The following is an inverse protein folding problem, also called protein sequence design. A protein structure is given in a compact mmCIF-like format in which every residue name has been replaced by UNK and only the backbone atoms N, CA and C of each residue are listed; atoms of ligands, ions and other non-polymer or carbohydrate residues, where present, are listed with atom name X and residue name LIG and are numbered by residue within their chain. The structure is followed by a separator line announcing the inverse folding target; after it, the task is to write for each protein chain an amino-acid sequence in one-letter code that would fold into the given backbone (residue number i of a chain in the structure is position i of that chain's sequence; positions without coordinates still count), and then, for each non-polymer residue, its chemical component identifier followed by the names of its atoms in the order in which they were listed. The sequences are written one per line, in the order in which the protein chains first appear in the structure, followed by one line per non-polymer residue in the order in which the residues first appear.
data_IF_681411792377
#
_entry.id   IF_681411792377
#
_cell.length_a   1.000
_cell.length_b   1.000
_cell.length_c   1.000
_cell.angle_alpha   90.00
_cell.angle_beta   90.00
_cell.angle_gamma   90.00
#
_symmetry.space_group_name_H-M   'P 1'
#
loop_
_entity.id
_entity.type
_entity.pdbx_description
1 polymer ?
#
# COMPACT_ATOMS: atom_id res chain seq x y z
N UNK A 1 26.33 -1.50 12.27
CA UNK A 1 24.92 -1.59 12.03
C UNK A 1 24.22 -1.83 13.82
N UNK A 2 23.63 -0.88 14.28
CA UNK A 2 23.04 -1.30 15.45
C UNK A 2 21.76 -1.85 15.52
N UNK A 3 21.29 -2.54 16.84
CA UNK A 3 20.67 -3.04 16.84
C UNK A 3 18.93 -2.94 16.65
N UNK A 4 19.02 -1.60 16.31
CA UNK A 4 17.76 -0.85 16.04
C UNK A 4 17.61 -1.00 14.71
N UNK A 5 18.41 -0.85 13.38
CA UNK A 5 18.85 -0.82 12.30
C UNK A 5 18.49 -2.37 11.80
N UNK A 6 19.08 -3.64 12.52
CA UNK A 6 18.73 -5.00 12.15
C UNK A 6 17.26 -5.25 12.65
N UNK A 7 16.34 -4.87 13.44
CA UNK A 7 15.49 -5.02 13.87
C UNK A 7 14.38 -4.32 12.61
N UNK A 8 14.65 -2.91 11.90
CA UNK A 8 13.72 -2.69 10.93
C UNK A 8 14.34 -3.65 9.63
N UNK A 9 15.52 -3.97 9.25
CA UNK A 9 15.68 -5.03 7.96
C UNK A 9 14.55 -6.40 8.29
N UNK A 10 14.71 -6.57 9.67
CA UNK A 10 13.83 -7.71 10.05
C UNK A 10 12.32 -7.66 9.75
N UNK A 11 12.15 -6.57 10.29
CA UNK A 11 10.21 -5.79 9.95
C UNK A 11 10.21 -6.38 8.79
N UNK A 12 11.20 -5.80 7.79
CA UNK A 12 11.00 -4.98 6.21
C UNK A 12 10.73 -7.04 5.56
N UNK A 13 11.72 -7.62 6.62
CA UNK A 13 11.40 -8.98 5.75
C UNK A 13 10.04 -9.93 6.18
N UNK A 14 9.41 -9.34 7.16
CA UNK A 14 7.79 -9.82 8.33
C UNK A 14 7.03 -9.16 6.88
N UNK A 15 7.38 -7.96 6.41
CA UNK A 15 6.09 -7.65 5.88
C UNK A 15 5.86 -8.58 4.48
N UNK A 16 6.99 -9.51 4.18
CA UNK A 16 6.51 -10.26 2.97
C UNK A 16 6.38 -11.64 3.12
N UNK A 17 5.79 -11.99 4.35
CA UNK A 17 5.00 -13.01 4.81
C UNK A 17 3.82 -13.35 5.31
N UNK A 18 2.91 -13.93 5.30
CA UNK A 18 1.15 -14.00 5.42
C UNK A 18 1.22 -12.86 6.76
N UNK A 19 0.31 -12.11 6.53
CA UNK A 19 -0.09 -11.15 6.99
C UNK A 19 -0.40 -11.53 9.03
N UNK A 20 -0.24 -12.81 9.30
CA UNK A 20 -0.54 -12.96 10.64
C UNK A 20 1.04 -13.30 10.93
N UNK A 21 1.57 -13.31 10.88
CA UNK A 21 3.28 -13.71 11.12
C UNK A 21 3.63 -12.26 11.24
N UNK A 22 3.50 -11.68 9.85
CA UNK A 22 3.76 -10.23 9.74
C UNK A 22 3.56 -9.09 10.99
N UNK A 23 2.08 -9.90 11.62
CA UNK A 23 1.76 -8.66 13.07
C UNK A 23 2.68 -9.12 13.73
N UNK A 24 3.13 -10.50 14.37
CA UNK A 24 3.34 -10.90 15.03
C UNK A 24 4.30 -10.78 15.12
N UNK A 25 5.49 -10.56 13.87
CA UNK A 25 6.55 -10.15 14.59
C UNK A 25 7.16 -9.05 14.39
N UNK A 26 6.12 -7.90 13.55
CA UNK A 26 5.99 -6.45 14.10
C UNK A 26 6.18 -5.79 15.47
N UNK A 27 4.99 -6.98 16.47
CA UNK A 27 4.75 -6.73 17.51
C UNK A 27 5.62 -7.17 18.62
N UNK A 28 6.57 -8.55 18.05
CA UNK A 28 8.03 -8.96 18.90
C UNK A 28 9.06 -7.90 18.62
N UNK A 29 8.88 -7.07 17.84
CA UNK A 29 10.26 -5.95 17.78
C UNK A 29 10.01 -4.87 18.45
N UNK A 30 8.25 -4.32 18.16
CA UNK A 30 7.78 -3.59 18.91
C UNK A 30 7.93 -3.19 20.97
N UNK A 31 7.33 -5.07 21.25
CA UNK A 31 7.83 -5.62 22.11
C UNK A 31 9.32 -4.96 22.84
N UNK A 32 10.78 -5.37 22.33
CA UNK A 32 11.78 -5.30 22.16
C UNK A 32 12.13 -4.11 22.43
N UNK A 33 11.74 -3.08 21.67
CA UNK A 33 11.92 -1.44 21.42
C UNK A 33 11.33 -1.04 22.53
N UNK A 34 10.12 -1.20 23.40
CA UNK A 34 9.50 -0.90 24.89
C UNK A 34 10.05 -1.43 25.92
N UNK A 35 11.14 -2.68 26.02
CA UNK A 35 12.02 -3.25 27.13
C UNK A 35 13.20 -2.67 26.78
N UNK A 36 13.76 -2.09 25.58
CA UNK A 36 14.91 -1.00 25.54
C UNK A 36 14.67 0.70 25.87
N UNK A 37 13.37 1.05 26.37
CA UNK A 37 12.51 1.79 26.67
C UNK A 37 12.88 3.12 25.15
N UNK A 38 12.69 2.79 24.34
CA UNK A 38 12.65 3.14 22.97
C UNK A 38 11.18 3.80 22.37
N UNK A 39 10.92 2.95 22.54
CA UNK A 39 9.24 2.89 21.88
C UNK A 39 8.10 4.00 22.49
N UNK A 40 8.41 4.39 24.07
CA UNK A 40 7.63 5.42 24.52
C UNK A 40 8.12 7.06 24.43
N UNK A 41 9.17 7.40 23.89
CA UNK A 41 9.68 8.36 23.56
C UNK A 41 9.68 8.42 22.13
N UNK A 42 9.78 7.28 21.18
CA UNK A 42 9.17 7.59 20.12
C UNK A 42 7.65 7.44 19.62
N UNK A 43 6.76 7.52 20.24
CA UNK A 43 5.40 7.98 20.56
C UNK A 43 5.46 8.94 20.84
N UNK A 44 6.14 9.52 21.86
CA UNK A 44 5.41 10.91 22.18
C UNK A 44 6.22 11.90 21.39
N UNK A 45 7.30 11.89 20.63
CA UNK A 45 7.96 12.87 19.71
C UNK A 45 7.21 12.39 18.13
N UNK A 46 6.37 11.55 18.23
CA UNK A 46 5.84 11.49 16.44
C UNK A 46 4.72 12.75 15.57
N UNK A 47 5.77 13.53 14.58
CA UNK A 47 4.64 14.07 14.19
C UNK A 47 3.59 13.91 14.03
N UNK A 48 2.31 14.70 14.27
CA UNK A 48 0.72 14.38 14.55
C UNK A 48 0.66 13.93 15.52
N UNK A 49 1.48 13.01 16.31
CA UNK A 49 0.63 12.07 17.46
C UNK A 49 -0.52 12.03 17.68
N UNK A 50 -1.21 13.54 18.09
CA UNK A 50 -2.33 13.79 18.77
C UNK A 50 -3.52 13.56 17.61
N UNK A 51 -3.68 13.40 16.68
CA UNK A 51 -4.24 13.13 15.50
C UNK A 51 -4.32 11.66 15.51
N UNK A 52 -3.01 10.62 15.36
CA UNK A 52 -3.12 9.32 15.17
C UNK A 52 -3.36 8.73 16.34
N UNK A 53 -3.11 8.87 17.47
CA UNK A 53 -3.56 8.38 18.78
C UNK A 53 -4.47 8.72 19.28
N UNK A 54 -5.14 9.77 18.74
CA UNK A 54 -6.91 10.33 18.89
C UNK A 54 -7.92 9.65 18.09
N UNK A 55 -7.15 9.30 16.69
CA UNK A 55 -8.10 8.48 16.30
C UNK A 55 -8.21 7.00 16.48
N UNK A 56 -7.10 6.26 16.91
CA UNK A 56 -6.69 5.02 17.55
C UNK A 56 -8.10 4.95 18.42
N UNK A 57 -7.86 6.08 19.49
CA UNK A 57 -8.77 5.77 20.57
C UNK A 57 -10.08 6.13 20.42
N UNK A 58 -10.44 7.12 19.56
CA UNK A 58 -11.52 7.04 18.97
C UNK A 58 -12.18 5.73 18.55
N UNK A 59 -11.54 5.06 17.63
CA UNK A 59 -11.98 3.77 16.98
C UNK A 59 -12.25 2.51 17.86
N UNK A 60 -11.27 2.54 18.98
CA UNK A 60 -11.38 1.38 20.46
C UNK A 60 -12.55 1.53 21.10
N UNK A 61 -13.04 3.02 21.36
CA UNK A 61 -14.65 3.55 21.90
C UNK A 61 -15.36 3.22 21.61
N UNK A 62 -15.47 3.47 20.15
CA UNK A 62 -16.57 2.95 18.87
C UNK A 62 -16.79 1.35 18.68
N UNK A 63 -15.39 0.89 18.66
CA UNK A 63 -15.69 -0.83 18.18
C UNK A 63 -16.15 -1.34 19.52
N UNK A 64 -16.02 -0.52 20.95
CA UNK A 64 -16.41 -1.52 21.83
C UNK A 64 -18.11 -0.92 21.97
N UNK A 65 -18.32 0.40 21.80
CA UNK A 65 -19.91 0.73 21.82
C UNK A 65 -20.75 0.15 21.30
N UNK A 66 -20.63 -0.24 19.69
CA UNK A 66 -21.07 -0.81 18.94
C UNK A 66 -20.59 -2.09 18.74
N UNK A 67 -20.47 -2.84 19.81
CA UNK A 67 -19.89 -4.71 19.91
C UNK A 67 -19.07 -5.26 18.53
N UNK A 68 -18.41 -3.80 17.89
CA UNK A 68 -18.02 -4.53 16.44
C UNK A 68 -16.55 -5.31 17.28
N UNK A 69 -16.39 -6.15 17.67
CA UNK A 69 -15.43 -7.38 17.95
C UNK A 69 -13.97 -7.38 16.71
N UNK A 70 -14.98 -7.34 15.93
CA UNK A 70 -13.52 -7.46 14.10
C UNK A 70 -13.14 -6.51 14.27
N UNK A 71 -14.25 -5.31 13.93
CA UNK A 71 -13.58 -3.86 13.65
C UNK A 71 -12.42 -3.39 15.21
N UNK A 72 -12.63 -3.95 16.51
CA UNK A 72 -11.52 -3.70 17.48
C UNK A 72 -10.19 -4.92 17.51
N UNK A 73 -10.37 -5.47 16.91
CA UNK A 73 -9.24 -6.73 16.49
C UNK A 73 -8.32 -5.66 15.38
N UNK A 74 -9.37 -5.43 14.23
CA UNK A 74 -8.57 -3.96 13.46
C UNK A 74 -7.60 -2.96 14.02
N UNK A 75 -8.65 -2.67 15.18
CA UNK A 75 -7.53 -0.81 15.50
C UNK A 75 -6.63 -1.20 15.81
N UNK A 76 -6.32 -2.82 16.56
CA UNK A 76 -5.14 -3.27 16.68
C UNK A 76 -3.85 -3.37 15.90
N UNK A 77 -4.21 -3.21 14.45
CA UNK A 77 -3.43 -3.23 13.41
C UNK A 77 -2.68 -1.59 13.01
N UNK A 78 -3.84 -0.60 13.31
CA UNK A 78 -3.29 0.98 13.52
C UNK A 78 -2.61 0.74 14.23
N UNK A 79 -2.62 0.10 15.70
CA UNK A 79 -1.51 0.63 16.97
C UNK A 79 0.11 0.09 16.19
N UNK A 80 0.02 -1.15 15.60
CA UNK A 80 1.40 -1.80 15.34
C UNK A 80 1.50 -0.92 13.98
N UNK A 81 0.99 -0.32 13.01
CA UNK A 81 1.32 0.47 12.45
C UNK A 81 1.76 1.59 12.59
N UNK A 82 1.23 2.65 13.35
CA UNK A 82 1.70 4.08 14.20
C UNK A 82 2.88 3.37 15.24
N UNK A 83 2.79 2.80 16.15
CA UNK A 83 4.00 2.49 16.95
C UNK A 83 4.99 2.03 16.07
N UNK A 84 4.79 0.97 15.24
CA UNK A 84 6.26 0.75 14.14
C UNK A 84 6.88 1.96 13.42
N UNK A 85 6.16 2.66 13.42
CA UNK A 85 6.11 4.00 12.19
C UNK A 85 6.44 5.26 12.95
N UNK A 86 7.00 5.12 14.36
CA UNK A 86 6.82 5.87 15.39
C UNK A 86 8.45 5.25 15.54
N UNK A 87 8.36 3.94 16.08
CA UNK A 87 9.36 3.47 16.24
C UNK A 87 10.90 3.69 15.11
N UNK A 88 10.70 3.24 13.92
CA UNK A 88 11.31 3.52 12.42
C UNK A 88 11.66 4.92 12.42
N UNK A 89 10.99 6.12 12.87
CA UNK A 89 10.92 7.53 12.98
C UNK A 89 12.35 7.88 13.35
N UNK A 90 12.24 7.21 14.67
CA UNK A 90 13.26 7.31 15.69
C UNK A 90 14.82 7.06 15.40
N UNK A 91 14.70 5.72 14.51
CA UNK A 91 16.21 4.25 14.18
C UNK A 91 16.46 4.35 13.05
N UNK A 92 15.46 5.10 11.74
CA UNK A 92 16.09 4.88 10.47
C UNK A 92 16.97 5.85 10.30
N UNK A 93 18.39 5.32 9.14
CA UNK A 93 19.18 6.26 8.79
C UNK A 93 19.42 6.34 7.41
N UNK A 94 19.87 7.10 6.63
CA UNK A 94 20.11 7.33 5.30
C UNK A 94 20.23 5.67 4.68
N UNK A 95 21.53 5.07 5.54
CA UNK A 95 22.31 3.92 5.05
C UNK A 95 21.29 2.61 5.44
N UNK A 96 20.48 2.87 6.37
CA UNK A 96 20.12 1.56 6.68
C UNK A 96 18.21 1.66 5.83
N UNK A 97 17.86 2.90 4.85
CA UNK A 97 17.07 2.78 4.49
C UNK A 97 17.12 2.15 2.70
N UNK A 98 18.74 2.43 2.53
CA UNK A 98 18.72 1.92 1.00
C UNK A 98 19.26 0.51 1.08
N UNK A 99 19.56 0.31 2.17
CA UNK A 99 19.33 -1.27 2.76
C UNK A 99 17.72 -1.94 2.64
N UNK A 100 17.11 -1.03 3.05
CA UNK A 100 15.34 -1.46 3.20
C UNK A 100 14.97 -1.74 2.43
N UNK A 101 15.56 -0.38 1.33
CA UNK A 101 15.05 -0.96 -0.22
C UNK A 101 15.41 -1.85 -0.78
N UNK A 102 16.75 -2.31 -0.81
CA UNK A 102 17.67 -3.02 -1.57
C UNK A 102 16.95 -4.87 -1.24
N UNK A 103 16.90 -4.60 -0.16
CA UNK A 103 16.19 -5.80 0.75
C UNK A 103 14.63 -5.59 -0.16
N UNK A 104 13.85 -5.03 0.52
CA UNK A 104 12.39 -4.92 -0.67
C UNK A 104 12.58 -5.65 -1.58
N UNK A 105 13.75 -5.19 -2.54
CA UNK A 105 13.84 -5.59 -4.19
C UNK A 105 14.06 -6.87 -3.94
N UNK A 106 14.98 -7.23 -3.64
CA UNK A 106 15.32 -8.86 -3.43
C UNK A 106 13.92 -9.77 -2.69
N UNK A 107 13.24 -8.93 -1.47
CA UNK A 107 12.38 -10.26 -1.50
C UNK A 107 10.89 -10.08 -2.30
N UNK A 108 10.96 -9.04 -3.03
CA UNK A 108 10.40 -9.31 -4.77
C UNK A 108 10.03 -10.26 -5.61
N UNK A 109 11.49 -10.49 -5.69
CA UNK A 109 11.59 -11.30 -6.76
C UNK A 109 10.97 -13.03 -6.14
N UNK A 110 11.51 -13.57 -4.68
CA UNK A 110 10.93 -14.93 -4.26
C UNK A 110 9.77 -14.49 -3.96
N UNK A 111 9.04 -13.47 -3.96
CA UNK A 111 7.52 -13.28 -3.77
C UNK A 111 6.83 -13.66 -5.52
N UNK A 112 7.62 -12.95 -6.43
CA UNK A 112 7.39 -13.03 -7.38
C UNK A 112 7.79 -14.77 -8.32
N UNK A 113 8.31 -15.16 -7.70
CA UNK A 113 8.60 -16.35 -8.38
C UNK A 113 7.50 -17.28 -7.45
N UNK A 114 6.93 -17.35 -6.46
CA UNK A 114 5.98 -18.43 -5.36
C UNK A 114 5.07 -17.40 -6.35
N UNK A 115 4.38 -16.51 -7.03
CA UNK A 115 3.82 -16.01 -7.65
C UNK A 115 3.40 -16.46 -9.11
N UNK A 116 4.31 -16.96 -9.44
CA UNK A 116 4.42 -17.78 -10.87
C UNK A 116 4.02 -19.16 -10.60
N UNK A 117 4.82 -19.76 -9.81
CA UNK A 117 4.57 -21.17 -9.11
C UNK A 117 2.67 -20.81 -8.73
N UNK A 118 1.87 -20.01 -7.98
CA UNK A 118 0.39 -20.37 -7.71
C UNK A 118 -0.59 -20.21 -9.15
N UNK A 119 0.24 -19.34 -10.37
CA UNK A 119 -0.05 -19.17 -11.54
C UNK A 119 -0.57 -20.46 -12.50
N UNK A 120 0.78 -21.40 -12.28
CA UNK A 120 1.01 -22.44 -12.78
C UNK A 120 0.00 -23.49 -12.35
N UNK A 121 -0.03 -23.68 -10.72
CA UNK A 121 -1.32 -24.53 -10.08
C UNK A 121 -2.14 -24.52 -10.36
N UNK A 122 -2.76 -22.90 -10.32
CA UNK A 122 -4.28 -22.31 -11.08
C UNK A 122 -4.83 -23.03 -12.56
N UNK A 123 -3.67 -22.90 -13.33
CA UNK A 123 -3.38 -23.12 -14.61
C UNK A 123 -3.89 -24.28 -15.17
N UNK A 124 -3.02 -25.30 -14.42
CA UNK A 124 -3.54 -26.76 -14.23
C UNK A 124 -4.74 -27.20 -13.97
N UNK A 125 -5.28 -26.83 -12.77
CA UNK A 125 -6.34 -27.05 -11.95
C UNK A 125 -7.67 -26.84 -12.80
N UNK A 126 -7.01 -25.68 -13.63
CA UNK A 126 -8.41 -25.42 -14.61
C UNK A 126 -7.95 -25.96 -16.49
N UNK A 127 -7.17 -27.16 -16.54
CA UNK A 127 -7.10 -27.59 -17.79
C UNK A 127 -6.12 -26.68 -18.55
N UNK A 128 -5.87 -25.50 -17.96
CA UNK A 128 -4.81 -24.51 -19.33
C UNK A 128 -2.87 -24.91 -18.62
N UNK A 129 -2.18 -24.62 -20.16
CA UNK A 129 -1.09 -24.43 -20.18
C UNK A 129 -0.79 -23.09 -19.45
N UNK A 130 0.45 -23.13 -18.82
CA UNK A 130 1.11 -22.22 -18.30
C UNK A 130 1.41 -20.78 -19.11
N UNK A 131 1.85 -21.48 -20.03
CA UNK A 131 2.39 -20.21 -21.38
C UNK A 131 0.49 -19.61 -22.28
N UNK A 132 -0.10 -19.98 -21.82
CA UNK A 132 -1.33 -19.13 -22.33
C UNK A 132 -1.78 -17.93 -21.55
N UNK A 133 -0.63 -17.73 -20.67
CA UNK A 133 -1.11 -16.60 -19.93
C UNK A 133 -2.60 -16.25 -19.59
N UNK A 134 -3.16 -17.64 -18.56
CA UNK A 134 -4.66 -17.09 -19.31
C UNK A 134 -5.05 -16.49 -17.31
N UNK A 135 -6.11 -15.61 -17.61
CA UNK A 135 -6.53 -14.85 -16.43
C UNK A 135 -7.82 -14.91 -16.23
N UNK A 136 -8.05 -15.75 -15.17
CA UNK A 136 -9.08 -15.83 -14.74
C UNK A 136 -10.12 -14.33 -13.67
N UNK A 137 -11.72 -14.42 -14.20
CA UNK A 137 -12.59 -13.31 -13.17
C UNK A 137 -12.84 -13.46 -12.86
N UNK A 138 -12.88 -14.94 -11.94
CA UNK A 138 -12.69 -15.01 -10.63
C UNK A 138 -11.76 -15.15 -9.42
N UNK A 139 -11.87 -14.24 -8.11
CA UNK A 139 -11.19 -13.74 -7.61
C UNK A 139 -10.26 -14.90 -6.99
N UNK A 140 -10.74 -15.76 -6.48
CA UNK A 140 -10.05 -17.19 -6.04
C UNK A 140 -9.25 -18.08 -6.58
N UNK A 141 -9.42 -17.06 -8.26
CA UNK A 141 -8.54 -18.21 -9.31
C UNK A 141 -7.38 -17.32 -9.32
N UNK A 142 -6.91 -16.04 -9.05
CA UNK A 142 -5.80 -15.12 -9.22
C UNK A 142 -4.58 -15.31 -8.41
N UNK A 143 -3.48 -15.02 -9.00
CA UNK A 143 -1.89 -14.94 -7.75
C UNK A 143 -2.46 -13.58 -6.66
N UNK A 144 -1.78 -14.31 -5.26
CA UNK A 144 -1.12 -13.46 -4.29
C UNK A 144 -0.59 -13.30 -3.57
N UNK A 145 0.44 -13.87 -4.44
CA UNK A 145 1.51 -14.43 -3.60
C UNK A 145 1.73 -15.19 -2.25
N UNK A 146 2.26 -14.38 -1.24
CA UNK A 146 2.32 -14.35 0.37
C UNK A 146 1.30 -13.52 1.01
N UNK A 147 0.62 -12.60 -0.17
CA UNK A 147 -0.22 -11.49 -0.41
C UNK A 147 -1.89 -12.21 0.37
N UNK A 148 -2.84 -11.39 0.79
CA UNK A 148 -3.94 -12.69 0.92
C UNK A 148 -4.63 -12.19 -0.36
N UNK A 149 -4.73 -11.10 -1.12
CA UNK A 149 -5.53 -10.56 -2.29
C UNK A 149 -4.29 -10.57 -3.60
N UNK A 150 -5.18 -10.68 -4.45
CA UNK A 150 -4.37 -10.07 -5.62
C UNK A 150 -4.32 -8.75 -6.05
N UNK A 151 -5.28 -7.81 -5.56
CA UNK A 151 -5.11 -6.24 -5.38
C UNK A 151 -4.12 -5.63 -4.52
N UNK A 152 -3.72 -6.66 -3.35
CA UNK A 152 -3.17 -6.39 -2.41
C UNK A 152 -0.96 -6.50 -2.82
N UNK A 153 -1.11 -7.55 -3.52
CA UNK A 153 0.13 -7.91 -4.23
C UNK A 153 0.45 -7.15 -5.34
N UNK A 154 -0.77 -6.83 -6.21
CA UNK A 154 -0.35 -6.16 -7.27
C UNK A 154 0.04 -3.85 -6.54
N UNK A 155 -0.50 -3.51 -5.47
CA UNK A 155 -0.55 -2.87 -4.94
C UNK A 155 1.28 -2.57 -3.81
N UNK A 156 1.90 -4.03 -3.68
CA UNK A 156 3.03 -3.88 -3.14
C UNK A 156 3.82 -3.71 -4.45
N UNK A 157 3.31 -5.19 -5.60
CA UNK A 157 4.62 -4.60 -6.72
C UNK A 157 4.27 -3.07 -7.62
N UNK A 158 3.71 -2.30 -7.53
CA UNK A 158 3.98 -0.76 -7.64
C UNK A 158 4.36 0.07 -6.76
N UNK A 159 4.48 -0.67 -5.64
CA UNK A 159 5.60 0.03 -4.96
C UNK A 159 6.93 0.11 -4.81
N UNK A 160 7.25 -1.65 -5.11
CA UNK A 160 8.84 -2.24 -5.24
C UNK A 160 9.02 -1.41 -6.71
N UNK A 161 8.76 -1.34 -8.05
CA UNK A 161 8.89 -0.75 -9.14
C UNK A 161 9.17 0.54 -8.72
N UNK A 162 8.41 1.17 -7.96
CA UNK A 162 9.01 2.91 -7.54
C UNK A 162 10.37 2.72 -7.02
N UNK A 163 10.69 1.81 -5.76
CA UNK A 163 11.76 1.44 -5.72
C UNK A 163 12.71 0.48 -6.38
N UNK A 164 12.94 0.45 -6.92
CA UNK A 164 13.38 -0.02 -8.08
C UNK A 164 14.42 1.27 -8.94
N UNK A 165 13.30 2.25 -9.26
CA UNK A 165 13.35 3.31 -9.81
C UNK A 165 14.27 4.28 -8.95
N UNK A 166 13.78 4.35 -7.93
CA UNK A 166 14.75 5.38 -6.77
C UNK A 166 16.15 4.70 -6.90
N UNK A 167 16.28 3.60 -6.45
CA UNK A 167 17.54 2.35 -6.74
C UNK A 167 18.47 2.71 -7.75
N UNK A 168 17.80 3.17 -8.77
CA UNK A 168 18.35 2.51 -10.25
C UNK A 168 18.86 4.37 -10.50
N UNK A 169 18.38 5.57 -9.69
CA UNK A 169 19.04 7.09 -9.48
C UNK A 169 19.90 7.03 -8.71
N UNK A 170 20.18 6.21 -7.25
CA UNK A 170 21.16 6.54 -6.32
C UNK A 170 22.08 5.73 -6.52
N UNK A 171 22.24 5.01 -7.11
CA UNK A 171 23.20 3.81 -7.67
C UNK A 171 23.87 4.36 -8.44
N UNK A 172 25.62 4.37 -8.16
CA UNK A 172 26.64 4.22 -9.63
C UNK A 172 26.62 3.36 -10.58
N UNK A 173 26.92 2.02 -9.94
CA UNK A 173 26.64 1.19 -10.03
C UNK A 173 26.22 0.53 -11.48
N UNK A 174 26.88 -0.06 -12.62
CA UNK A 174 25.65 0.12 -13.56
C UNK A 174 25.25 -1.60 -13.74
N UNK A 175 25.66 -2.65 -13.22
CA UNK A 175 25.48 -3.73 -13.07
C UNK A 175 24.33 -3.66 -12.37
N UNK A 176 24.40 -3.35 -10.65
CA UNK A 176 23.15 -2.99 -10.03
C UNK A 176 21.72 -2.23 -10.67
N UNK A 177 22.11 -1.09 -11.66
CA UNK A 177 20.82 -0.51 -12.40
C UNK A 177 20.06 -1.43 -13.13
N UNK A 178 21.52 -2.17 -14.29
CA UNK A 178 21.18 -3.28 -15.16
C UNK A 178 19.81 -4.57 -14.12
N UNK A 179 20.38 -4.90 -13.10
CA UNK A 179 19.82 -5.42 -12.20
C UNK A 179 18.13 -5.01 -11.50
N UNK A 180 18.36 -3.82 -11.22
CA UNK A 180 16.98 -3.04 -10.76
C UNK A 180 16.00 -2.66 -12.30
N UNK A 181 16.24 -2.44 -13.64
CA UNK A 181 15.37 -2.97 -14.19
C UNK A 181 15.28 -4.12 -14.41
N UNK A 182 15.81 -5.29 -14.42
CA UNK A 182 15.36 -6.90 -14.89
C UNK A 182 14.27 -6.86 -13.61
N UNK A 183 14.87 -6.60 -12.46
CA UNK A 183 12.96 -6.91 -10.87
C UNK A 183 12.23 -5.96 -11.58
N UNK A 184 12.32 -4.74 -12.10
CA UNK A 184 11.25 -4.21 -12.40
C UNK A 184 10.38 -4.60 -13.55
N UNK A 185 10.86 -5.01 -14.64
CA UNK A 185 10.32 -5.82 -15.41
C UNK A 185 9.83 -7.05 -15.11
N UNK A 186 10.45 -7.85 -14.59
CA UNK A 186 10.13 -9.28 -13.79
C UNK A 186 8.56 -8.95 -12.86
N UNK A 187 8.71 -8.32 -12.64
CA UNK A 187 7.70 -7.68 -11.50
C UNK A 187 6.49 -7.24 -12.33
N UNK A 188 6.76 -6.29 -13.28
CA UNK A 188 5.61 -5.72 -14.00
C UNK A 188 4.91 -7.28 -14.77
N UNK A 189 5.60 -8.13 -15.01
CA UNK A 189 5.40 -9.23 -16.03
C UNK A 189 4.50 -10.28 -14.67
N UNK A 190 4.88 -10.38 -13.52
CA UNK A 190 3.65 -10.74 -12.47
C UNK A 190 2.63 -9.45 -12.30
N UNK A 191 2.87 -8.46 -12.11
CA UNK A 191 1.68 -7.58 -12.32
C UNK A 191 0.21 -7.75 -13.30
N UNK A 192 0.63 -8.25 -14.21
CA UNK A 192 -0.49 -8.38 -15.51
C UNK A 192 -0.71 -9.57 -15.14
N UNK A 193 0.06 -10.63 -14.45
CA UNK A 193 -0.68 -12.36 -14.43
C UNK A 193 -1.91 -11.73 -13.01
N UNK A 194 -1.75 -10.87 -11.82
CA UNK A 194 -2.38 -10.70 -11.35
C UNK A 194 -3.53 -10.56 -11.76
N UNK A 195 -4.17 -10.34 -12.82
CA UNK A 195 -5.05 -9.29 -13.44
C UNK A 195 -5.80 -8.20 -12.81
N UNK A 196 -5.37 -7.37 -11.90
CA UNK A 196 -5.29 -6.36 -11.11
C UNK A 196 -5.41 -5.31 -12.02
N UNK A 197 -6.75 -4.99 -12.62
CA UNK A 197 -6.98 -3.29 -13.55
C UNK A 197 -6.64 -2.26 -12.34
N UNK A 198 -7.14 -2.55 -10.89
CA UNK A 198 -7.06 -1.43 -10.32
C UNK A 198 -5.05 -0.90 -9.93
N UNK A 199 -4.47 -1.75 -10.57
CA UNK A 199 -2.90 -1.54 -10.67
C UNK A 199 -2.69 -0.78 -11.71
N UNK A 200 -3.48 -1.03 -12.87
CA UNK A 200 -2.06 -0.71 -13.83
C UNK A 200 -2.52 0.61 -14.72
N UNK A 201 -3.14 1.30 -13.57
CA UNK A 201 -3.47 3.08 -13.74
C UNK A 201 -2.04 3.88 -12.69
N UNK A 202 -2.41 3.51 -11.61
CA UNK A 202 -0.96 3.70 -10.66
C UNK A 202 -0.08 3.48 -11.09
N UNK A 203 0.63 2.55 -12.00
CA UNK A 203 1.31 2.12 -12.72
C UNK A 203 1.98 2.65 -13.70
N UNK A 204 1.19 3.02 -14.60
CA UNK A 204 1.83 4.14 -15.31
C UNK A 204 2.13 5.40 -15.08
N UNK A 205 0.84 6.16 -13.90
CA UNK A 205 1.04 7.19 -13.46
C UNK A 205 2.41 7.65 -12.74
N UNK A 206 3.40 6.29 -11.90
CA UNK A 206 4.69 6.52 -11.53
C UNK A 206 5.72 7.15 -12.13
N UNK A 207 5.87 6.56 -13.75
CA UNK A 207 6.54 6.92 -14.71
C UNK A 207 7.19 8.50 -14.52
N UNK A 208 5.88 9.36 -15.08
CA UNK A 208 6.04 10.48 -15.01
C UNK A 208 6.29 11.40 -13.59
N UNK A 209 5.50 11.01 -12.84
CA UNK A 209 5.64 11.29 -11.57
C UNK A 209 6.58 11.37 -11.07
N UNK A 210 7.41 10.47 -11.31
CA UNK A 210 9.10 10.27 -10.60
C UNK A 210 9.96 10.72 -11.54
N UNK A 211 9.99 10.58 -12.99
CA UNK A 211 10.34 12.01 -13.60
C UNK A 211 10.43 13.30 -13.72
N UNK A 212 9.88 13.65 -13.21
CA UNK A 212 9.22 15.22 -12.78
C UNK A 212 10.22 15.37 -11.91
N UNK A 213 9.99 14.26 -10.60
CA UNK A 213 10.50 14.91 -9.41
C UNK A 213 11.71 14.95 -9.55
N UNK A 214 12.51 13.79 -10.35
CA UNK A 214 14.26 13.65 -10.29
C UNK A 214 14.44 14.40 -11.57
N UNK A 215 13.30 16.09 -12.41
CA UNK A 215 13.95 16.52 -13.35
C UNK A 215 14.49 16.30 -14.38
N UNK A 216 14.15 14.99 -14.98
CA UNK A 216 14.52 14.13 -16.19
C UNK A 216 13.37 14.63 -17.48
N UNK A 217 13.62 15.96 -17.65
CA UNK A 217 12.67 16.39 -18.45
C UNK A 217 12.43 15.91 -19.69
N UNK A 218 13.39 15.04 -20.38
CA UNK A 218 13.17 15.03 -21.98
C UNK A 218 12.25 13.32 -21.52
N UNK A 219 12.90 12.36 -20.47
CA UNK A 219 12.45 11.16 -20.07
C UNK A 219 10.83 11.31 -19.86
N UNK A 220 10.72 12.82 -19.07
CA UNK A 220 9.29 12.90 -18.15
C UNK A 220 8.58 13.30 -19.76
N UNK A 221 8.44 14.35 -20.69
CA UNK A 221 7.94 14.04 -21.98
C UNK A 221 7.79 12.23 -23.10
N UNK A 222 8.91 11.81 -22.68
CA UNK A 222 8.86 10.78 -23.51
C UNK A 222 7.71 9.59 -22.90
N UNK A 223 8.34 9.83 -21.49
CA UNK A 223 7.25 8.91 -20.75
C UNK A 223 5.19 9.04 -21.12
N UNK A 224 5.35 10.61 -21.11
CA UNK A 224 3.87 11.10 -21.57
C UNK A 224 3.32 10.70 -22.93
N UNK A 225 4.39 10.53 -23.76
CA UNK A 225 4.22 10.64 -25.43
C UNK A 225 3.74 9.07 -25.16
N UNK A 226 4.79 8.08 -24.51
CA UNK A 226 4.45 6.22 -24.71
C UNK A 226 3.10 6.00 -23.87
N UNK A 227 2.61 6.61 -23.00
CA UNK A 227 1.63 6.61 -22.29
C UNK A 227 -0.02 6.78 -22.64
N UNK A 228 0.22 7.60 -23.62
CA UNK A 228 -1.11 7.97 -24.11
C UNK A 228 -1.18 7.52 -25.94
N UNK A 229 -0.10 7.16 -26.28
CA UNK A 229 0.22 5.83 -27.20
C UNK A 229 -0.36 4.75 -26.54
N UNK A 230 -0.28 4.10 -25.83
CA UNK A 230 -0.50 2.71 -24.58
C UNK A 230 -2.21 3.08 -24.40
N UNK A 231 -2.81 4.28 -24.23
CA UNK A 231 -3.71 4.58 -23.96
C UNK A 231 -4.89 4.24 -25.07
N UNK A 232 -4.27 5.16 -26.17
CA UNK A 232 -4.65 4.93 -27.67
C UNK A 232 -4.49 3.15 -28.22
N UNK A 233 -4.02 2.61 -27.93
CA UNK A 233 -3.92 1.18 -28.16
C UNK A 233 -4.65 0.20 -27.17
N UNK A 234 -5.15 0.25 -26.47
CA UNK A 234 -5.87 0.00 -25.14
C UNK A 234 -7.28 0.47 -25.44
N UNK A 235 -7.82 1.19 -26.25
CA UNK A 235 -8.98 2.14 -26.56
C UNK A 235 -9.44 1.05 -27.81
N UNK A 236 -8.25 1.23 -28.88
CA UNK A 236 -8.64 0.49 -30.09
C UNK A 236 -8.57 -0.78 -29.41
N UNK A 237 -8.43 -1.68 -28.67
CA UNK A 237 -7.56 -3.61 -28.48
C UNK A 237 -7.79 -3.44 -27.08
N UNK A 238 -8.72 -3.20 -26.39
CA UNK A 238 -9.40 -3.42 -24.57
C UNK A 238 -9.05 -4.87 -24.60
N UNK A 239 -8.74 -5.71 -25.68
CA UNK A 239 -8.94 -7.10 -24.89
C UNK A 239 -7.11 -7.35 -24.50
N UNK A 240 -6.36 -6.24 -24.71
CA UNK A 240 -4.63 -6.26 -24.48
C UNK A 240 -4.68 -6.23 -22.68
N UNK A 241 -5.80 -5.67 -22.28
CA UNK A 241 -5.72 -5.32 -20.58
C UNK A 241 -6.55 -6.70 -20.23
N UNK A 242 -5.98 -7.47 -18.99
CA UNK A 242 -7.02 -8.90 -18.89
C UNK A 242 -8.27 -8.45 -17.93
N UNK A 243 -9.51 -9.15 -18.98
CA UNK A 243 -10.72 -8.61 -18.10
C UNK A 243 -11.45 -7.80 -18.19
N UNK A 244 -10.89 -6.35 -18.76
CA UNK A 244 -11.15 -5.22 -19.21
C UNK A 244 -12.74 -5.83 -20.10
N UNK A 245 -12.98 -6.04 -20.79
CA UNK A 245 -14.55 -6.30 -21.05
C UNK A 245 -15.48 -7.10 -20.10
N UNK A 246 -14.80 -7.43 -19.02
CA UNK A 246 -15.92 -7.39 -17.78
C UNK A 246 -16.43 -6.51 -17.08
N UNK A 247 -17.64 -5.97 -17.36
CA UNK A 247 -18.31 -4.73 -16.67
C UNK A 247 -18.98 -5.29 -15.15
N UNK A 248 -19.02 -6.92 -14.83
CA UNK A 248 -20.10 -7.05 -13.27
C UNK A 248 -19.00 -6.26 -12.46
N UNK A 249 -17.35 -6.46 -12.29
CA UNK A 249 -16.98 -5.84 -11.33
C UNK A 249 -17.58 -4.56 -10.61
N UNK A 250 -17.95 -3.56 -12.07
CA UNK A 250 -18.17 -2.66 -11.65
C UNK A 250 -19.46 -2.21 -11.64
N UNK A 251 -20.46 -2.75 -11.82
CA UNK A 251 -21.50 -3.24 -11.38
C UNK A 251 -21.80 -3.24 -9.61
N UNK A 252 -21.17 -4.20 -9.95
CA UNK A 252 -20.82 -4.95 -8.03
C UNK A 252 -20.59 -3.74 -6.82
N UNK A 253 -19.71 -2.89 -7.78
CA UNK A 253 -19.18 -1.63 -6.51
C UNK A 253 -20.23 -0.63 -6.44
N UNK A 254 -21.15 -0.15 -7.69
CA UNK A 254 -22.12 0.05 -7.60
C UNK A 254 -23.38 -0.44 -6.39
N UNK A 255 -23.61 -1.35 -6.25
CA UNK A 255 -24.39 -1.68 -5.58
C UNK A 255 -23.82 -1.67 -3.91
N UNK A 256 -22.80 -2.08 -3.74
CA UNK A 256 -21.61 -2.04 -2.58
C UNK A 256 -21.56 -0.46 -2.10
N UNK A 257 -21.63 0.73 -2.94
CA UNK A 257 -21.25 1.59 -2.48
C UNK A 257 -22.66 2.16 -1.88
N UNK A 258 -23.79 1.69 -2.94
CA UNK A 258 -25.43 2.05 -2.15
C UNK A 258 -25.92 2.09 -0.91
N UNK A 259 -25.19 0.63 -0.59
CA UNK A 259 -25.02 -0.05 0.47
C UNK A 259 -24.16 0.52 1.69
N UNK A 260 -23.30 1.03 1.28
CA UNK A 260 -22.41 1.85 2.25
C UNK A 260 -23.26 3.35 2.36
N UNK A 261 -23.73 3.85 1.62
CA UNK A 261 -24.00 5.30 1.79
C UNK A 261 -25.81 5.26 2.75
N UNK A 262 -26.27 4.08 2.57
CA UNK A 262 -27.46 3.87 3.87
C UNK A 262 -26.64 3.93 5.26
N UNK A 263 -25.26 3.04 4.98
CA UNK A 263 -25.01 2.91 7.02
C UNK A 263 -24.36 4.06 6.98
N UNK A 264 -23.41 4.65 6.27
CA UNK A 264 -22.91 5.96 6.31
C UNK A 264 -24.49 7.31 7.41
N UNK A 265 -25.33 7.51 6.73
CA UNK A 265 -26.26 7.98 6.32
C UNK A 265 -27.00 7.67 8.18
N UNK A 266 -27.06 6.14 9.01
CA UNK A 266 -27.92 5.92 10.04
C UNK A 266 -26.28 6.17 11.05
N UNK A 267 -25.40 6.30 10.89
CA UNK A 267 -23.73 6.35 11.74
C UNK A 267 -23.09 7.55 11.17
N UNK A 268 -23.63 8.85 11.02
CA UNK A 268 -22.32 9.74 9.91
C UNK A 268 -21.20 10.31 10.92
N UNK A 269 -21.54 10.48 12.10
CA UNK A 269 -20.56 11.23 13.04
C UNK A 269 -19.25 10.58 13.28
N UNK A 270 -19.78 8.97 13.68
CA UNK A 270 -18.39 7.68 14.18
C UNK A 270 -18.25 6.47 13.60
N UNK A 271 -19.09 7.15 12.59
CA UNK A 271 -19.28 5.46 11.77
C UNK A 271 -19.55 4.21 13.29
N UNK A 272 -19.02 3.24 12.51
CA UNK A 272 -19.83 2.20 13.45
C UNK A 272 -18.40 0.83 13.25
N UNK A 273 -16.97 1.92 13.45
CA UNK A 273 -15.78 1.19 13.30
C UNK A 273 -15.08 0.39 12.34
N UNK A 274 -14.00 -0.16 12.25
CA UNK A 274 -12.87 -0.76 10.61
C UNK A 274 -14.09 -2.02 10.83
N UNK A 275 -14.47 -2.29 9.51
CA UNK A 275 -15.05 -3.44 8.76
C UNK A 275 -16.28 -3.59 9.29
N UNK A 276 -16.77 -1.83 9.21
CA UNK A 276 -17.75 -2.02 9.21
C UNK A 276 -19.38 -2.35 8.11
N UNK A 277 -18.63 -2.01 6.93
CA UNK A 277 -19.21 -3.10 5.75
C UNK A 277 -19.76 -4.47 6.01
N UNK A 278 -18.90 -4.95 6.16
CA UNK A 278 -19.02 -6.46 6.28
C UNK A 278 -20.05 -6.96 7.64
N UNK A 279 -20.28 -6.47 8.54
CA UNK A 279 -20.92 -6.39 9.17
C UNK A 279 -22.19 -5.65 9.06
N UNK A 280 -22.53 -4.73 8.82
CA UNK A 280 -23.83 -4.18 7.84
C UNK A 280 -24.90 -4.22 6.40
N UNK A 281 -23.49 -5.19 5.61
CA UNK A 281 -24.59 -5.65 4.61
C UNK A 281 -25.36 -6.41 4.63
N UNK A 282 -25.70 -7.58 5.47
CA UNK A 282 -26.37 -8.63 5.96
C UNK A 282 -27.97 -8.04 6.38
N UNK A 283 -27.57 -6.97 7.40
CA UNK A 283 -28.65 -6.25 8.14
C UNK A 283 -29.58 -5.01 7.19
N UNK A 284 -29.01 -5.45 5.82
CA UNK A 284 -30.13 -4.06 4.84
C UNK A 284 -29.82 -5.38 3.70
N UNK A 285 -29.80 -6.55 3.59
CA UNK A 285 -29.87 -7.39 2.21
C UNK A 285 -29.01 -6.22 1.45
N UNK A 286 -27.93 -5.95 1.67
CA UNK A 286 -26.85 -5.55 0.61
C UNK A 286 -25.77 -6.40 0.56
N UNK A 287 -25.68 -6.34 -0.55
CA UNK A 287 -23.90 -6.86 -1.85
C UNK A 287 -23.26 -7.55 -0.88
N UNK A 288 -22.88 -8.48 -0.78
CA UNK A 288 -21.74 -9.25 -0.16
C UNK A 288 -20.19 -8.39 -0.95
N UNK A 289 -19.78 -7.86 0.62
CA UNK A 289 -18.28 -7.46 0.05
C UNK A 289 -17.54 -7.76 1.53
N UNK A 290 -16.42 -7.62 1.49
CA UNK A 290 -15.39 -7.49 2.61
C UNK A 290 -15.47 -6.26 3.36
N UNK A 291 -15.47 -4.94 2.53
CA UNK A 291 -15.52 -3.71 2.31
C UNK A 291 -16.17 -2.48 1.55
N UNK A 292 -16.19 -1.33 1.78
CA UNK A 292 -17.12 -0.74 0.49
C UNK A 292 -15.92 -0.80 -1.09
N UNK A 293 -14.71 -1.29 -0.94
CA UNK A 293 -13.96 -1.33 -2.26
C UNK A 293 -13.81 0.60 -3.33
N UNK A 294 -13.46 1.07 -1.91
CA UNK A 294 -13.52 2.63 -2.13
C UNK A 294 -12.80 3.20 -0.34
N UNK A 295 -11.46 3.76 -0.72
CA UNK A 295 -11.26 4.01 0.59
C UNK A 295 -11.58 5.52 0.84
N UNK A 296 -12.14 6.41 0.34
CA UNK A 296 -12.96 7.05 0.59
C UNK A 296 -14.24 7.18 1.18
N UNK A 297 -15.22 6.27 0.70
CA UNK A 297 -16.53 5.63 0.84
C UNK A 297 -16.37 5.01 2.57
N UNK A 298 -15.10 3.83 2.31
CA UNK A 298 -14.93 3.14 3.74
C UNK A 298 -14.64 3.92 4.54
N UNK A 299 -13.98 4.92 4.67
CA UNK A 299 -13.42 5.72 6.14
C UNK A 299 -14.32 6.72 6.59
N UNK A 300 -14.89 7.23 5.55
CA UNK A 300 -16.44 8.04 6.23
C UNK A 300 -17.52 6.58 7.08
N UNK A 301 -17.67 5.26 6.43
CA UNK A 301 -18.76 4.29 6.38
C UNK A 301 -18.01 3.95 8.19
N UNK A 302 -16.81 3.68 8.38
CA UNK A 302 -16.06 3.19 9.39
C UNK A 302 -15.79 4.28 10.44
N UNK A 303 -15.16 4.98 9.92
CA UNK A 303 -15.17 6.06 11.29
C UNK A 303 -15.62 7.48 10.95
N UNK A 304 -16.46 7.34 10.35
CA UNK A 304 -17.80 8.49 10.97
C UNK A 304 -16.80 9.38 10.30
N UNK A 305 -17.28 10.76 10.49
CA UNK A 305 -16.87 12.43 9.63
C UNK A 305 -15.60 12.59 10.46
N UNK A 306 -16.17 12.46 11.58
CA UNK A 306 -15.38 12.53 12.59
C UNK A 306 -13.51 11.88 12.89
N UNK A 307 -13.98 10.81 13.19
CA UNK A 307 -12.60 9.73 12.83
C UNK A 307 -12.14 10.19 11.13
N UNK A 308 -12.76 10.11 10.27
CA UNK A 308 -12.29 10.72 8.98
C UNK A 308 -11.43 12.12 8.81
N UNK A 309 -12.08 12.86 9.45
CA UNK A 309 -10.76 14.15 10.00
C UNK A 309 -10.05 13.77 10.57
N UNK A 310 -10.17 13.45 11.80
CA UNK A 310 -8.08 13.12 12.17
C UNK A 310 -7.62 12.42 11.63
N UNK A 311 -7.98 11.35 10.59
CA UNK A 311 -6.96 10.58 9.66
C UNK A 311 -6.64 11.75 8.92
N UNK A 312 -7.45 12.91 8.29
CA UNK A 312 -6.88 13.72 6.92
C UNK A 312 -5.97 14.73 7.85
N UNK A 313 -6.60 14.67 9.07
CA UNK A 313 -5.09 15.44 9.56
C UNK A 313 -3.88 15.65 10.31
N UNK A 314 -3.95 13.78 10.49
CA UNK A 314 -3.03 13.28 10.18
C UNK A 314 -1.74 13.43 9.00
N UNK A 315 -2.99 12.94 8.19
CA UNK A 315 -2.44 12.78 6.68
C UNK A 315 -1.64 14.44 6.14
N UNK A 316 -2.53 15.17 6.48
CA UNK A 316 -1.83 16.63 6.13
C UNK A 316 -0.59 16.83 6.71
N UNK A 317 -0.42 16.35 8.12
CA UNK A 317 1.13 17.22 8.74
C UNK A 317 2.12 16.19 8.36
N UNK A 318 1.69 15.35 8.01
CA UNK A 318 3.16 14.30 7.65
C UNK A 318 3.32 14.48 6.21
N UNK A 319 2.23 15.06 5.08
CA UNK A 319 2.46 15.64 4.06
C UNK A 319 3.12 16.77 4.15
N UNK A 320 2.55 17.68 4.59
CA UNK A 320 3.66 18.76 5.06
C UNK A 320 4.70 18.46 5.66
N UNK A 321 5.59 18.25 6.06
CA UNK A 321 6.57 17.62 6.99
C UNK A 321 7.51 17.16 5.60
N UNK A 322 6.97 16.25 4.51
CA UNK A 322 7.39 15.87 3.37
C UNK A 322 7.95 17.03 2.15
N UNK A 323 6.55 18.17 2.21
CA UNK A 323 7.13 19.42 1.56
C UNK A 323 8.14 20.23 2.24
N UNK A 324 7.72 20.33 3.51
CA UNK A 324 8.71 21.14 3.87
C UNK A 324 10.22 21.25 4.39
N UNK A 325 10.27 19.69 4.30
CA UNK A 325 11.67 19.08 4.81
C UNK A 325 13.07 19.35 3.80
N UNK A 326 14.14 19.14 3.50
CA UNK A 326 15.07 19.49 2.75
C UNK A 326 14.65 17.92 1.50
N UNK A 327 13.96 16.94 1.61
CA UNK A 327 14.22 15.81 0.63
C UNK A 327 14.22 16.20 -0.83
N UNK A 328 12.93 17.22 -0.96
CA UNK A 328 13.12 17.59 -2.51
C UNK A 328 14.61 18.46 -3.03
N UNK A 329 14.94 19.02 -2.19
CA UNK A 329 16.42 19.56 -2.55
C UNK A 329 17.83 18.34 -2.46
N UNK A 330 18.08 17.77 -1.55
CA UNK A 330 18.93 17.07 -1.25
C UNK A 330 18.77 15.79 -1.91
N UNK A 331 17.59 15.12 -1.87
CA UNK A 331 17.40 13.85 -2.32
C UNK A 331 16.18 13.85 -3.49
N UNK A 332 16.21 14.58 -4.39
CA UNK A 332 15.39 14.40 -5.52
C UNK A 332 14.69 13.26 -5.82
N UNK A 333 15.37 12.18 -5.65
CA UNK A 333 15.11 10.53 -6.04
C UNK A 333 13.75 10.29 -5.05
N UNK A 334 13.97 10.22 -3.53
CA UNK A 334 13.53 9.76 -2.62
C UNK A 334 11.86 10.68 -2.31
N UNK A 335 12.05 11.69 -2.64
CA UNK A 335 10.98 12.88 -3.13
C UNK A 335 10.10 12.26 -4.07
N UNK A 336 10.39 12.07 -5.39
CA UNK A 336 10.04 11.46 -6.36
C UNK A 336 9.37 10.08 -5.80
N UNK A 337 9.74 9.19 -4.79
CA UNK A 337 9.12 8.14 -4.87
C UNK A 337 8.06 8.20 -3.58
N UNK A 338 8.29 9.22 -2.97
CA UNK A 338 7.09 9.74 -1.79
C UNK A 338 5.81 10.40 -2.66
N UNK A 339 6.01 11.06 -3.73
CA UNK A 339 4.99 11.83 -4.39
C UNK A 339 4.55 10.44 -5.37
N UNK A 340 4.79 8.85 -5.65
CA UNK A 340 4.71 8.08 -6.70
C UNK A 340 3.81 7.11 -5.42
N UNK A 341 4.22 6.97 -4.14
CA UNK A 341 3.41 6.26 -3.27
C UNK A 341 2.14 7.01 -3.16
N UNK A 342 2.01 8.25 -2.94
CA UNK A 342 0.76 9.22 -2.46
C UNK A 342 0.07 9.05 -3.92
N UNK A 343 0.39 8.91 -4.78
CA UNK A 343 -0.03 8.68 -6.22
C UNK A 343 -0.99 7.55 -5.99
N UNK A 344 -0.19 6.19 -5.80
CA UNK A 344 -0.66 4.71 -6.01
C UNK A 344 -1.79 4.83 -4.46
N UNK A 345 -1.62 5.30 -3.32
CA UNK A 345 -2.55 5.23 -2.53
C UNK A 345 -3.84 5.95 -3.05
N UNK A 346 -3.62 7.27 -3.00
CA UNK A 346 -4.94 7.83 -4.01
C UNK A 346 -5.55 7.47 -5.08
N UNK A 347 -4.92 6.81 -5.88
CA UNK A 347 -5.71 6.18 -7.24
C UNK A 347 -6.30 4.68 -6.72
N UNK A 348 -5.18 3.66 -5.95
CA UNK A 348 -5.93 2.72 -5.73
C UNK A 348 -7.14 2.53 -4.80
N UNK A 349 -7.27 3.85 -4.25
CA UNK A 349 -8.01 4.01 -3.11
C UNK A 349 -9.81 4.59 -3.76
N UNK A 350 -9.38 5.13 -4.83
CA UNK A 350 -11.09 5.17 -5.86
C UNK A 350 -11.56 3.93 -5.91
N UNK A 351 -11.15 2.81 -5.63
CA UNK A 351 -11.22 1.50 -6.52
C UNK A 351 -10.93 0.41 -5.20
N UNK A 352 -10.11 0.12 -4.24
CA UNK A 352 -10.28 -0.83 -3.69
C UNK A 352 -9.76 0.10 -2.03
N UNK A 353 -9.56 -1.19 -1.08
CA UNK A 353 -9.24 -0.47 0.31
C UNK A 353 -8.03 -0.96 0.90
N UNK A 354 -6.80 -1.63 0.14
CA UNK A 354 -6.14 -2.40 -0.03
C UNK A 354 -4.94 -1.75 0.68
N UNK A 355 -4.71 -0.45 1.14
CA UNK A 355 -4.29 0.64 2.45
C UNK A 355 -4.12 -0.24 3.85
N UNK A 356 -5.84 -0.46 3.99
CA UNK A 356 -5.87 -1.14 5.38
C UNK A 356 -5.19 -2.55 5.73
N UNK A 357 -4.12 -3.08 5.35
CA UNK A 357 -3.47 -4.26 5.39
C UNK A 357 -1.96 -4.04 5.91
N UNK A 358 -1.34 -4.81 6.64
CA UNK A 358 -0.75 -4.75 7.05
C UNK A 358 0.87 -4.61 6.36
N UNK A 359 0.59 -5.33 5.62
CA UNK A 359 2.48 -5.22 4.52
C UNK A 359 2.18 -3.58 3.29
N UNK A 360 0.92 -3.06 3.02
CA UNK A 360 1.23 -2.20 1.92
C UNK A 360 0.46 -0.80 2.88
N UNK A 361 -0.14 -1.19 4.42
CA UNK A 361 -0.22 0.37 5.05
C UNK A 361 1.22 0.80 5.72
N UNK A 362 2.21 -0.46 6.31
CA UNK A 362 3.08 0.03 7.01
C UNK A 362 4.36 0.01 5.71
N UNK A 363 4.56 -0.45 4.46
CA UNK A 363 5.28 0.13 3.82
C UNK A 363 5.00 1.47 3.24
N UNK A 364 3.70 1.83 3.01
CA UNK A 364 3.22 3.45 2.52
C UNK A 364 3.83 4.31 3.58
N UNK A 365 4.15 3.29 5.24
CA UNK A 365 3.73 4.94 6.43
C UNK A 365 5.53 4.90 6.22
N UNK A 366 6.26 3.87 6.36
CA UNK A 366 7.68 4.07 6.42
C UNK A 366 8.26 5.12 5.61
N UNK A 367 7.88 4.42 4.07
CA UNK A 367 8.26 5.42 3.05
C UNK A 367 8.09 7.07 3.40
N UNK A 368 6.97 7.40 3.48
CA UNK A 368 6.29 8.96 3.92
C UNK A 368 7.02 9.33 5.19
N UNK A 369 7.12 8.20 6.13
CA UNK A 369 8.26 9.02 7.35
C UNK A 369 9.52 9.17 7.18
N UNK A 370 10.21 8.66 6.07
CA UNK A 370 11.41 8.54 5.62
C UNK A 370 12.05 10.16 5.55
N UNK A 371 10.88 10.77 4.94
CA UNK A 371 11.48 12.34 5.23
C UNK A 371 11.49 13.07 6.40
N UNK A 372 11.54 12.42 7.15
CA UNK A 372 12.19 12.90 8.63
C UNK A 372 13.76 12.87 9.05
N UNK A 373 14.59 12.01 7.96
CA UNK A 373 16.21 12.23 7.79
C UNK A 373 16.48 13.45 7.47
N UNK A 374 15.54 14.25 6.74
CA UNK A 374 16.31 14.64 6.07
C UNK A 374 15.73 16.78 6.98
N UNK A 375 14.90 15.99 7.53
CA UNK A 375 14.39 17.53 8.37
C UNK A 375 15.84 18.07 9.27
N UNK A 376 15.60 19.82 9.13
CA UNK A 376 16.31 20.69 9.87
C UNK A 376 15.96 20.48 10.89
N UNK A 377 17.59 20.14 11.74
CA UNK A 377 17.82 20.18 13.10
C UNK A 377 17.30 21.12 13.49
#
# INVERSE_FOLDING_TARGET
MSLDEKMILLATCFLFLPYQIASVGIACILVQAFCRHKLVDAIKNQTGAIFLYGFIGLEFIVTILYSNWNGFGNTWLFVLIGFYGAYYRKSITKNTFEKMCDLIIILSIFAAIYGLYQFNQISIANGRSFLEFHIFNSPKRRITSTFMNANIYAMVIDFVCVMCMYRFVKNDNILCKIGYVIVALFNFFVLYLTGSRTALLPFALIFPIFLYCVRWKKLFLTSIVLELCVCGLVFLKPTLIPRMSDMSTFASRIKIWKTAFICISMYPLFGWGPQTYKKFYPLVHGHKAPHAHNIYIDSILSYGVIGTILVLCYTFVLNKEIFTSNTRKENPALFGMMMCFIAIVLIYGLLDCTLNIVATGTLCFIILNSACMYKEK
#
